data_IF_798700567749
#
_entry.id   IF_798700567749
#
_cell.length_a   1.000
_cell.length_b   1.000
_cell.length_c   1.000
_cell.angle_alpha   90.00
_cell.angle_beta   90.00
_cell.angle_gamma   90.00
#
_symmetry.space_group_name_H-M   'P 1'
#
loop_
_entity.id
_entity.type
_entity.pdbx_description
1 polymer ?
#
# COMPACT_ATOMS: atom_id res chain seq x y z
N UNK A 1 -2.90 -18.38 12.10
CA UNK A 1 -2.47 -17.35 11.05
C UNK A 1 -4.54 -16.71 11.44
N UNK A 2 -4.57 -15.97 12.18
CA UNK A 2 -6.05 -14.99 12.03
C UNK A 2 -6.65 -14.48 10.81
N UNK A 3 -7.09 -15.13 9.92
CA UNK A 3 -7.73 -14.24 9.40
C UNK A 3 -8.66 -13.12 9.54
N UNK A 4 -7.55 -11.93 9.07
CA UNK A 4 -8.51 -9.99 9.55
C UNK A 4 -9.94 -10.46 8.31
N UNK A 5 -10.86 -10.75 9.13
CA UNK A 5 -12.04 -10.25 8.76
C UNK A 5 -12.45 -8.76 7.98
N UNK A 6 -13.03 -8.68 7.08
CA UNK A 6 -12.98 -7.44 6.22
C UNK A 6 -14.07 -6.82 6.83
N UNK A 7 -13.69 -5.30 6.75
CA UNK A 7 -14.37 -4.07 7.84
C UNK A 7 -15.91 -4.42 7.50
N UNK A 8 -16.25 -4.79 5.77
CA UNK A 8 -17.73 -4.89 5.62
C UNK A 8 -18.15 -6.34 6.32
N UNK A 9 -17.24 -7.31 6.56
CA UNK A 9 -17.68 -8.15 6.94
C UNK A 9 -18.19 -8.31 8.54
N UNK A 10 -17.31 -7.28 9.01
CA UNK A 10 -17.47 -7.11 10.70
C UNK A 10 -18.26 -5.93 10.95
N UNK A 11 -18.59 -4.97 9.99
CA UNK A 11 -20.02 -3.69 9.90
C UNK A 11 -21.57 -4.90 9.77
N UNK A 12 -21.14 -5.74 9.08
CA UNK A 12 -22.39 -6.38 8.57
C UNK A 12 -22.80 -6.98 9.68
N UNK A 13 -21.77 -8.26 10.39
CA UNK A 13 -22.27 -9.05 11.37
C UNK A 13 -22.75 -8.68 12.67
N UNK A 14 -22.17 -7.30 13.06
CA UNK A 14 -22.72 -6.51 13.87
C UNK A 14 -24.03 -5.81 13.57
N UNK A 15 -23.93 -5.26 12.90
CA UNK A 15 -25.50 -4.93 12.34
C UNK A 15 -26.55 -5.77 11.87
N UNK A 16 -26.32 -6.87 11.63
CA UNK A 16 -27.28 -8.04 11.71
C UNK A 16 -27.49 -8.99 12.64
N UNK A 17 -26.84 -8.96 13.76
CA UNK A 17 -26.95 -9.37 15.11
C UNK A 17 -27.21 -8.58 16.11
N UNK A 18 -27.60 -7.53 16.26
CA UNK A 18 -28.63 -6.36 16.68
C UNK A 18 -29.52 -6.17 16.16
N UNK A 19 -29.73 -6.21 14.71
CA UNK A 19 -31.33 -6.24 14.17
C UNK A 19 -32.05 -8.07 14.09
N UNK A 20 -31.28 -8.77 14.25
CA UNK A 20 -31.87 -9.69 14.95
C UNK A 20 -31.84 -10.00 16.64
N UNK A 21 -31.48 -9.31 17.26
CA UNK A 21 -31.61 -8.99 18.67
C UNK A 21 -33.35 -8.44 18.55
N UNK A 22 -32.79 -6.83 17.89
CA UNK A 22 -34.41 -6.11 17.89
C UNK A 22 -35.94 -7.40 17.46
N UNK A 23 -35.19 -7.31 16.05
CA UNK A 23 -36.32 -8.42 15.90
C UNK A 23 -36.64 -9.75 16.86
N UNK A 24 -35.79 -10.29 17.25
CA UNK A 24 -36.40 -11.17 18.25
C UNK A 24 -37.06 -10.96 19.66
N UNK A 25 -36.67 -9.80 20.27
CA UNK A 25 -37.19 -9.33 21.34
C UNK A 25 -38.80 -8.49 20.85
N UNK A 26 -38.97 -8.35 19.56
CA UNK A 26 -40.27 -7.66 18.98
C UNK A 26 -41.68 -8.92 18.81
N UNK A 27 -40.67 -10.09 18.18
CA UNK A 27 -41.36 -11.56 18.01
C UNK A 27 -41.96 -11.81 19.65
N UNK A 28 -41.00 -11.98 20.56
CA UNK A 28 -41.31 -12.64 22.22
C UNK A 28 -42.56 -11.35 22.68
N UNK A 29 -42.04 -9.95 22.49
CA UNK A 29 -43.36 -8.81 22.98
C UNK A 29 -44.73 -9.23 22.12
N UNK A 30 -44.72 -9.24 21.24
CA UNK A 30 -46.05 -9.22 19.99
C UNK A 30 -46.60 -11.19 20.63
N UNK A 31 -45.53 -12.03 20.93
CA UNK A 31 -45.97 -13.39 21.03
C UNK A 31 -46.98 -12.82 22.66
N UNK A 32 -45.96 -12.82 23.40
CA UNK A 32 -46.56 -12.34 25.02
C UNK A 32 -47.79 -11.44 24.88
N UNK A 33 -48.13 -10.17 24.34
CA UNK A 33 -49.36 -10.16 24.23
C UNK A 33 -50.43 -10.24 23.71
N UNK A 34 -49.97 -11.38 22.07
CA UNK A 34 -51.22 -12.18 22.03
C UNK A 34 -51.74 -12.99 22.33
N UNK A 35 -50.97 -13.74 23.78
CA UNK A 35 -50.89 -14.64 24.99
C UNK A 35 -52.00 -13.77 26.00
N UNK A 36 -51.84 -12.63 26.32
CA UNK A 36 -52.72 -12.27 27.56
C UNK A 36 -53.59 -11.62 26.69
N UNK A 37 -53.98 -11.20 25.45
CA UNK A 37 -55.34 -11.05 25.07
C UNK A 37 -56.23 -12.09 25.15
N UNK A 38 -55.56 -13.41 24.29
CA UNK A 38 -56.43 -14.75 24.38
C UNK A 38 -56.49 -15.02 25.48
N UNK A 39 -56.00 -15.23 26.72
CA UNK A 39 -56.27 -15.35 28.05
C UNK A 39 -57.53 -14.38 28.17
N UNK A 40 -57.73 -13.49 28.47
CA UNK A 40 -58.69 -12.33 28.63
C UNK A 40 -59.90 -12.60 28.14
N UNK A 41 -59.62 -12.80 26.26
CA UNK A 41 -60.93 -13.49 25.74
C UNK A 41 -61.66 -14.13 26.34
N UNK A 42 -61.10 -15.73 26.51
CA UNK A 42 -61.65 -17.17 27.13
C UNK A 42 -61.53 -17.06 28.61
N UNK A 43 -61.71 -15.52 29.46
CA UNK A 43 -62.12 -15.70 30.67
C UNK A 43 -63.21 -14.66 30.65
N UNK A 44 -64.17 -13.98 29.56
CA UNK A 44 -65.34 -13.77 29.39
C UNK A 44 -66.64 -14.72 29.91
N UNK A 45 -66.98 -14.83 30.80
CA UNK A 45 -68.49 -15.40 30.78
C UNK A 45 -69.16 -15.43 30.57
N UNK A 46 -69.60 -16.09 29.22
CA UNK A 46 -70.60 -15.86 28.43
C UNK A 46 -72.00 -16.54 29.56
N UNK A 47 -72.99 -15.21 30.20
CA UNK A 47 -73.95 -15.89 30.10
C UNK A 47 -75.06 -15.81 29.77
N UNK A 48 -76.08 -17.34 29.43
CA UNK A 48 -76.80 -17.58 28.33
C UNK A 48 -78.08 -16.40 28.74
N UNK A 49 -78.29 -15.69 27.56
CA UNK A 49 -79.73 -14.76 27.85
C UNK A 49 -80.58 -15.83 28.29
N UNK A 50 -81.17 -14.90 29.66
CA UNK A 50 -82.55 -16.20 29.97
C UNK A 50 -83.61 -16.41 29.16
N UNK A 51 -82.96 -17.73 28.99
CA UNK A 51 -84.46 -18.72 28.46
C UNK A 51 -85.49 -18.85 29.54
N UNK A 52 -86.65 -18.10 29.17
CA UNK A 52 -88.26 -18.49 29.93
C UNK A 52 -88.38 -20.15 29.80
N UNK A 53 -88.88 -20.61 30.97
CA UNK A 53 -89.32 -21.61 31.40
C UNK A 53 -90.07 -22.46 30.10
N UNK A 54 -89.62 -23.48 29.00
CA UNK A 54 -90.54 -24.18 28.67
C UNK A 54 -89.41 -25.56 28.66
N UNK A 55 -90.44 -26.36 29.35
CA UNK A 55 -90.20 -27.76 29.70
C UNK A 55 -89.61 -28.75 27.92
N UNK A 56 -88.71 -28.96 27.88
CA UNK A 56 -88.54 -29.79 27.02
C UNK A 56 -87.27 -29.43 25.87
N UNK A 57 -86.55 -28.69 25.92
CA UNK A 57 -85.12 -28.58 25.44
C UNK A 57 -84.48 -29.43 25.42
N UNK A 58 -83.70 -29.98 23.98
CA UNK A 58 -82.73 -30.85 24.44
C UNK A 58 -81.20 -30.58 25.05
N UNK A 59 -80.39 -31.15 25.55
CA UNK A 59 -79.28 -30.76 26.14
C UNK A 59 -78.29 -29.86 25.03
N UNK A 60 -77.81 -28.98 25.52
CA UNK A 60 -77.04 -27.54 25.39
C UNK A 60 -75.77 -28.02 24.82
N UNK A 61 -75.68 -28.53 23.53
CA UNK A 61 -74.08 -29.04 23.09
C UNK A 61 -73.37 -28.17 23.79
N UNK A 62 -72.70 -28.12 25.02
CA UNK A 62 -71.33 -27.38 25.26
C UNK A 62 -70.51 -27.07 24.41
N UNK A 63 -70.51 -26.05 23.88
CA UNK A 63 -69.57 -25.38 22.48
C UNK A 63 -68.30 -25.37 23.41
N UNK A 64 -67.18 -26.24 22.86
CA UNK A 64 -65.79 -26.73 23.44
C UNK A 64 -64.77 -25.78 22.73
N UNK A 65 -65.13 -23.96 22.91
CA UNK A 65 -64.77 -23.34 21.72
C UNK A 65 -62.91 -23.34 22.41
N UNK A 66 -62.51 -24.01 23.71
CA UNK A 66 -61.15 -24.59 24.08
C UNK A 66 -60.67 -25.63 22.85
N UNK A 67 -61.07 -26.20 22.03
CA UNK A 67 -60.58 -27.27 21.52
C UNK A 67 -60.07 -26.61 20.18
N UNK A 68 -60.56 -25.44 19.65
CA UNK A 68 -60.18 -24.84 17.93
C UNK A 68 -58.87 -23.74 18.47
N UNK A 69 -58.21 -23.54 19.40
CA UNK A 69 -57.34 -22.37 19.93
C UNK A 69 -55.87 -22.92 19.66
N UNK A 70 -55.46 -24.14 19.06
CA UNK A 70 -54.58 -24.50 19.10
C UNK A 70 -53.77 -24.40 18.15
N UNK A 71 -54.36 -25.23 17.09
CA UNK A 71 -53.70 -24.80 15.93
C UNK A 71 -53.54 -23.44 15.12
N UNK A 72 -54.18 -22.36 15.36
CA UNK A 72 -54.10 -21.32 15.01
C UNK A 72 -52.77 -20.09 15.79
N UNK A 73 -52.39 -21.09 17.08
CA UNK A 73 -51.31 -20.17 17.93
C UNK A 73 -49.96 -20.41 17.12
N UNK A 74 -49.97 -22.62 16.66
CA UNK A 74 -49.17 -22.81 16.26
C UNK A 74 -49.00 -22.26 14.51
N UNK A 75 -50.07 -21.76 13.96
CA UNK A 75 -49.47 -20.94 12.76
C UNK A 75 -49.10 -19.81 12.88
N UNK A 76 -50.00 -19.07 13.65
CA UNK A 76 -48.94 -17.87 14.25
C UNK A 76 -47.76 -17.43 14.31
N UNK A 77 -47.76 -18.06 15.52
CA UNK A 77 -45.56 -18.69 15.80
C UNK A 77 -45.06 -19.02 14.46
N UNK A 78 -45.03 -19.82 14.05
CA UNK A 78 -44.67 -20.07 12.84
C UNK A 78 -44.46 -19.37 11.74
N UNK A 79 -45.42 -18.35 11.56
CA UNK A 79 -45.53 -17.55 10.53
C UNK A 79 -44.63 -15.86 10.86
N UNK A 80 -44.87 -15.50 12.58
CA UNK A 80 -43.85 -14.84 12.71
C UNK A 80 -42.31 -14.95 12.57
N UNK A 81 -42.44 -16.10 13.36
CA UNK A 81 -40.73 -16.82 13.13
C UNK A 81 -40.10 -16.68 11.67
N UNK A 82 -41.17 -16.72 10.29
CA UNK A 82 -40.84 -17.01 9.59
C UNK A 82 -40.66 -15.53 8.81
N UNK A 83 -41.75 -14.34 8.82
CA UNK A 83 -41.45 -12.94 8.54
C UNK A 83 -40.05 -12.79 9.68
N UNK A 84 -40.10 -13.10 10.83
CA UNK A 84 -38.44 -12.84 11.47
C UNK A 84 -37.68 -12.95 10.83
N UNK A 85 -37.18 -14.18 9.88
CA UNK A 85 -36.04 -14.81 9.06
C UNK A 85 -35.70 -14.06 7.81
N UNK A 86 -37.04 -13.47 7.56
CA UNK A 86 -37.07 -12.71 5.48
C UNK A 86 -36.76 -11.42 5.94
N UNK A 87 -37.12 -10.52 7.28
CA UNK A 87 -36.69 -9.53 7.57
C UNK A 87 -35.11 -9.11 8.09
N UNK A 88 -34.76 -10.28 9.03
CA UNK A 88 -32.98 -10.33 9.23
C UNK A 88 -32.22 -10.54 7.98
N UNK A 89 -33.14 -11.43 7.12
CA UNK A 89 -32.03 -11.95 6.09
C UNK A 89 -31.98 -10.70 5.18
N UNK A 90 -33.05 -9.96 4.82
CA UNK A 90 -33.54 -8.76 3.91
C UNK A 90 -32.59 -7.66 4.47
N UNK A 91 -32.46 -7.15 6.25
CA UNK A 91 -31.53 -6.57 6.75
C UNK A 91 -29.85 -6.48 6.30
N UNK A 92 -29.70 -7.60 6.57
CA UNK A 92 -28.39 -8.35 6.60
C UNK A 92 -27.59 -8.10 5.08
N UNK A 93 -28.39 -8.33 4.27
CA UNK A 93 -28.46 -8.23 2.82
C UNK A 93 -28.39 -6.89 2.54
N UNK A 94 -28.68 -6.07 2.83
CA UNK A 94 -29.39 -4.55 2.40
C UNK A 94 -28.18 -3.75 3.37
N UNK A 95 -27.74 -4.10 4.70
CA UNK A 95 -26.24 -3.61 5.60
C UNK A 95 -25.15 -3.81 4.60
N UNK A 96 -24.85 -5.13 3.98
CA UNK A 96 -23.60 -5.66 3.46
C UNK A 96 -23.68 -4.90 1.99
N UNK A 97 -24.83 -4.18 1.23
CA UNK A 97 -24.76 -3.68 0.06
C UNK A 97 -24.42 -2.54 0.69
N UNK A 98 -24.56 -1.13 1.15
CA UNK A 98 -24.83 0.05 1.61
C UNK A 98 -23.33 0.25 2.35
N UNK A 99 -22.49 -0.77 3.44
CA UNK A 99 -21.45 -1.00 3.70
C UNK A 99 -20.59 -0.89 2.72
N UNK A 100 -20.82 -1.95 1.99
CA UNK A 100 -19.81 -2.03 0.69
C UNK A 100 -19.76 -0.66 -0.36
N UNK A 101 -20.85 0.25 -0.64
CA UNK A 101 -21.25 1.72 -1.07
C UNK A 101 -20.41 2.49 -0.22
N UNK A 102 -20.20 2.65 1.01
CA UNK A 102 -19.92 3.15 1.65
C UNK A 102 -18.28 3.54 2.14
N UNK A 103 -17.95 2.09 1.86
CA UNK A 103 -16.45 1.80 2.11
C UNK A 103 -15.30 1.83 1.06
N UNK A 104 -16.38 2.24 -1.23
CA UNK A 104 -15.27 1.99 -1.61
C UNK A 104 -14.92 2.90 -2.38
N UNK A 105 -14.58 4.31 -1.82
CA UNK A 105 -13.94 5.01 -1.86
C UNK A 105 -12.86 5.23 -0.91
N UNK A 106 -13.32 5.04 0.36
CA UNK A 106 -11.71 4.53 1.01
C UNK A 106 -10.57 3.66 0.25
N UNK A 107 -11.30 1.80 -0.23
CA UNK A 107 -10.24 1.19 -1.26
C UNK A 107 -10.00 1.47 -2.01
N UNK A 108 -10.29 2.51 -3.27
CA UNK A 108 -9.79 3.26 -3.77
C UNK A 108 -8.68 4.21 -3.68
N UNK A 109 -8.91 4.92 -2.45
CA UNK A 109 -8.02 5.53 -1.88
C UNK A 109 -6.79 4.77 -1.50
N UNK A 110 -6.77 3.24 -0.55
CA UNK A 110 -5.95 2.45 -0.71
C UNK A 110 -4.84 2.17 -1.65
N UNK A 111 -5.68 1.72 -2.65
CA UNK A 111 -5.16 0.83 -4.21
C UNK A 111 -4.61 2.11 -4.79
N UNK A 112 -4.60 3.30 -4.56
CA UNK A 112 -4.10 4.60 -5.19
C UNK A 112 -2.80 4.68 -4.37
N UNK A 113 -3.17 4.73 -3.43
CA UNK A 113 -1.41 4.79 -1.96
C UNK A 113 -0.64 3.94 -2.68
N UNK A 114 -1.10 2.29 -2.61
CA UNK A 114 -0.50 1.40 -3.18
C UNK A 114 0.26 1.17 -4.57
N UNK A 115 -0.30 2.20 -5.01
CA UNK A 115 0.48 2.40 -6.66
C UNK A 115 1.85 3.49 -6.35
N UNK A 116 1.62 4.71 -5.42
CA UNK A 116 2.69 5.35 -5.62
C UNK A 116 3.89 4.88 -5.47
N UNK A 117 5.10 5.11 -6.37
CA UNK A 117 6.39 5.46 -5.93
C UNK A 117 6.63 6.32 -5.45
N UNK A 118 8.11 6.76 -5.03
CA UNK A 118 8.79 8.24 -4.69
C UNK A 118 8.87 8.77 -5.51
N UNK A 119 8.77 8.25 -6.91
CA UNK A 119 8.34 8.74 -8.34
C UNK A 119 7.20 9.89 -8.77
N UNK A 120 6.36 9.41 -8.37
CA UNK A 120 5.09 9.92 -8.30
C UNK A 120 4.61 11.05 -7.25
N UNK A 121 5.31 10.89 -6.71
CA UNK A 121 5.33 12.18 -4.92
C UNK A 121 4.46 13.77 -5.22
N UNK A 122 4.99 14.18 -6.80
CA UNK A 122 4.70 15.21 -7.02
C UNK A 122 3.42 15.43 -7.65
N UNK A 123 2.55 14.02 -8.07
CA UNK A 123 1.64 14.29 -8.85
C UNK A 123 0.09 14.39 -7.66
N UNK A 124 -0.61 15.03 -7.16
CA UNK A 124 -1.62 14.89 -6.12
C UNK A 124 -2.87 13.73 -6.61
N UNK A 125 -3.43 13.38 -5.76
CA UNK A 125 -4.43 12.39 -5.39
C UNK A 125 -5.69 12.90 -6.17
N UNK A 126 -6.73 13.02 -6.67
CA UNK A 126 -8.02 13.57 -6.94
C UNK A 126 -9.04 13.07 -5.85
N UNK A 127 -9.03 14.43 -5.46
CA UNK A 127 -9.53 15.00 -4.18
C UNK A 127 -11.40 14.51 -4.41
N UNK A 128 -12.17 13.81 -3.44
CA UNK A 128 -13.21 13.05 -3.69
C UNK A 128 -14.55 14.81 -3.48
N UNK A 129 -15.29 14.83 -4.19
CA UNK A 129 -16.38 16.09 -4.10
C UNK A 129 -17.09 15.85 -3.14
N UNK A 130 -17.31 14.78 -2.31
CA UNK A 130 -17.90 14.23 -1.05
C UNK A 130 -17.94 15.06 -0.47
N UNK A 131 -16.78 16.10 0.35
CA UNK A 131 -16.71 16.75 1.54
C UNK A 131 -16.39 16.34 3.05
N UNK A 132 -16.35 14.42 2.84
CA UNK A 132 -16.55 13.94 3.77
C UNK A 132 -15.15 14.14 4.65
N UNK A 133 -14.87 12.50 5.07
CA UNK A 133 -13.75 12.29 6.19
C UNK A 133 -12.28 11.73 5.04
N UNK A 134 -12.87 11.03 3.84
CA UNK A 134 -12.44 10.38 3.04
C UNK A 134 -11.58 11.69 2.14
N UNK A 135 -12.44 12.55 1.78
CA UNK A 135 -11.76 13.74 1.34
C UNK A 135 -10.66 14.75 1.98
N UNK A 136 -10.86 14.48 3.10
CA UNK A 136 -10.50 15.20 4.24
C UNK A 136 -8.98 14.55 4.59
N UNK A 137 -8.83 13.04 4.26
CA UNK A 137 -7.63 12.68 4.43
C UNK A 137 -6.77 12.26 2.93
N UNK A 138 -7.79 12.77 2.22
CA UNK A 138 -7.13 12.74 0.74
C UNK A 138 -6.26 13.89 0.49
N UNK A 139 -6.55 15.15 1.46
CA UNK A 139 -6.11 16.42 1.28
C UNK A 139 -5.29 16.25 2.41
N UNK A 140 -5.05 15.52 3.56
CA UNK A 140 -3.63 15.41 4.52
C UNK A 140 -2.27 14.49 3.27
N UNK A 141 -2.92 13.66 3.45
CA UNK A 141 -2.25 12.99 2.53
C UNK A 141 -1.42 13.74 1.25
N UNK A 142 -1.91 14.33 -0.04
CA UNK A 142 -1.51 15.37 -0.60
C UNK A 142 -0.46 16.13 0.02
N UNK A 143 -1.00 16.79 1.18
CA UNK A 143 0.24 17.82 1.58
C UNK A 143 1.62 16.96 2.12
N UNK A 144 0.99 15.50 3.01
CA UNK A 144 2.36 15.12 3.46
C UNK A 144 3.37 15.11 1.95
N UNK A 145 2.87 13.83 0.97
CA UNK A 145 2.79 14.13 -0.01
C UNK A 145 4.25 15.02 -0.71
N UNK A 146 3.60 16.17 -0.51
CA UNK A 146 3.99 17.44 -1.23
C UNK A 146 5.18 18.46 -0.35
N UNK A 147 4.98 17.73 0.78
CA UNK A 147 5.91 18.11 2.32
C UNK A 147 7.24 17.10 1.46
N UNK A 148 7.12 15.61 1.58
CA UNK A 148 7.57 15.17 1.48
C UNK A 148 8.90 15.27 -0.01
N UNK A 149 8.49 15.74 -1.24
CA UNK A 149 8.68 15.48 -2.45
C UNK A 149 9.65 16.83 -2.25
N UNK A 150 9.24 18.30 -1.39
CA UNK A 150 9.71 19.47 -1.47
C UNK A 150 11.38 19.17 -0.29
N UNK A 151 11.06 17.90 0.39
CA UNK A 151 12.25 17.80 1.54
C UNK A 151 13.18 16.74 0.52
N UNK A 152 12.80 15.99 -0.31
CA UNK A 152 13.68 15.50 -1.69
C UNK A 152 14.59 16.72 -2.27
N UNK A 153 13.39 17.26 -3.18
CA UNK A 153 14.16 18.16 -4.12
C UNK A 153 15.38 19.16 -3.19
N UNK A 154 15.04 19.99 -2.15
CA UNK A 154 15.99 20.16 -1.16
C UNK A 154 17.62 19.61 -0.98
N UNK A 155 17.28 18.33 -0.60
CA UNK A 155 18.54 17.30 -0.23
C UNK A 155 19.15 17.22 -1.52
N UNK A 156 18.48 16.91 -2.70
CA UNK A 156 19.29 16.91 -4.25
C UNK A 156 19.78 17.94 -4.42
N UNK A 157 19.42 19.38 -4.40
CA UNK A 157 20.09 20.67 -4.78
C UNK A 157 21.09 21.03 -3.79
N UNK A 158 20.79 20.55 -2.51
CA UNK A 158 22.02 20.70 -1.48
C UNK A 158 23.47 19.62 -1.82
N UNK A 159 23.00 18.25 -2.12
CA UNK A 159 24.43 17.71 -2.58
C UNK A 159 24.62 18.04 -4.09
N UNK A 160 23.99 18.68 -4.80
CA UNK A 160 24.65 18.94 -6.29
C UNK A 160 25.43 20.10 -5.55
N UNK A 161 24.62 21.00 -5.28
CA UNK A 161 25.55 22.46 -4.73
C UNK A 161 27.16 22.33 -3.72
N UNK A 162 26.86 21.18 -2.79
CA UNK A 162 27.89 20.59 -2.03
C UNK A 162 28.95 20.08 -3.14
N UNK A 163 28.63 19.12 -3.83
CA UNK A 163 29.88 18.15 -4.90
C UNK A 163 30.29 19.79 -5.97
N UNK A 164 29.36 20.84 -6.16
CA UNK A 164 30.55 21.77 -6.81
C UNK A 164 31.37 22.40 -6.00
N UNK A 165 30.96 22.71 -5.12
CA UNK A 165 31.56 24.09 -4.37
C UNK A 165 33.42 22.87 -3.38
N UNK A 166 32.81 21.82 -3.73
CA UNK A 166 34.06 21.30 -3.37
C UNK A 166 35.13 21.02 -4.70
N UNK A 167 34.43 20.74 -5.76
CA UNK A 167 35.09 20.38 -6.58
C UNK A 167 36.22 21.46 -7.13
N UNK A 168 36.52 22.90 -6.80
CA UNK A 168 36.70 23.49 -7.19
C UNK A 168 38.00 23.53 -6.23
N UNK A 169 38.12 23.46 -5.27
CA UNK A 169 39.05 23.57 -4.21
C UNK A 169 40.13 22.29 -4.36
N UNK A 170 39.18 20.99 -4.91
CA UNK A 170 40.03 19.96 -4.73
C UNK A 170 40.68 19.70 -6.32
N UNK A 171 40.43 20.74 -7.36
CA UNK A 171 41.09 20.89 -8.69
C UNK A 171 42.66 21.87 -8.27
N UNK A 172 41.98 23.25 -7.21
CA UNK A 172 42.85 23.61 -6.90
C UNK A 172 43.85 23.01 -6.20
N UNK A 173 43.81 22.21 -5.68
CA UNK A 173 45.05 21.27 -4.92
C UNK A 173 45.77 20.18 -5.40
N UNK A 174 45.46 19.51 -6.32
CA UNK A 174 45.74 19.10 -7.06
C UNK A 174 46.81 19.73 -8.42
N UNK A 175 46.24 21.01 -8.73
CA UNK A 175 47.08 21.76 -9.90
C UNK A 175 48.20 22.75 -8.97
N UNK A 176 48.25 22.77 -7.42
CA UNK A 176 49.16 22.51 -6.92
C UNK A 176 50.27 21.85 -6.71
N UNK A 177 49.47 20.88 -6.07
CA UNK A 177 50.53 19.28 -5.42
C UNK A 177 51.58 18.77 -7.37
N UNK A 178 50.38 19.26 -8.24
CA UNK A 178 51.47 18.87 -9.84
C UNK A 178 52.08 20.21 -10.23
N UNK A 179 52.02 21.28 -9.53
CA UNK A 179 53.06 22.59 -9.60
C UNK A 179 54.07 21.91 -8.85
N UNK A 180 53.69 21.79 -7.54
CA UNK A 180 55.15 21.53 -6.67
C UNK A 180 56.04 20.47 -7.01
N UNK A 181 55.11 18.87 -7.60
CA UNK A 181 55.87 18.20 -7.92
C UNK A 181 57.10 18.51 -9.41
N UNK A 182 56.38 19.15 -10.47
CA UNK A 182 56.87 20.33 -11.54
C UNK A 182 58.12 21.05 -11.33
N UNK A 183 58.35 21.37 -9.81
CA UNK A 183 59.12 22.47 -9.63
C UNK A 183 60.22 21.87 -9.11
N UNK A 184 60.29 20.98 -9.03
CA UNK A 184 61.14 19.96 -8.42
C UNK A 184 61.89 20.04 -6.83
N UNK A 185 60.46 20.70 -5.82
CA UNK A 185 60.43 20.37 -4.69
C UNK A 185 60.24 19.18 -3.68
N UNK A 186 59.97 18.43 -4.30
CA UNK A 186 60.23 16.96 -3.69
C UNK A 186 62.03 16.72 -3.56
N UNK A 187 62.47 17.13 -2.87
CA UNK A 187 64.01 17.17 -3.10
C UNK A 187 64.53 15.87 -2.39
N UNK A 188 63.29 15.50 -1.28
CA UNK A 188 63.91 13.95 -0.47
C UNK A 188 63.14 13.44 -0.80
N UNK A 189 63.50 11.77 -0.29
CA UNK A 189 62.73 10.88 -0.61
C UNK A 189 61.12 10.45 0.25
N UNK A 190 61.38 11.29 1.17
CA UNK A 190 60.13 11.63 2.58
C UNK A 190 59.19 12.64 1.76
N UNK A 191 59.90 13.80 1.18
CA UNK A 191 58.46 14.61 0.77
C UNK A 191 57.37 14.14 -0.52
N UNK A 192 58.73 13.26 -1.32
CA UNK A 192 58.10 12.53 -2.89
C UNK A 192 57.04 11.78 -1.68
N UNK A 193 56.91 10.97 -1.21
CA UNK A 193 56.27 9.98 -0.45
C UNK A 193 55.09 10.43 -0.02
N UNK A 194 55.39 11.63 0.98
CA UNK A 194 53.90 12.44 1.32
C UNK A 194 53.54 12.98 0.22
N UNK A 195 54.25 13.26 -0.52
CA UNK A 195 53.25 13.83 -1.90
C UNK A 195 52.41 13.10 -2.61
N UNK A 196 53.09 11.73 -3.18
CA UNK A 196 52.12 10.71 -3.44
C UNK A 196 51.32 10.42 -3.05
N UNK A 197 50.72 10.32 -0.95
CA UNK A 197 50.05 10.16 -0.09
C UNK A 197 48.96 10.74 -0.40
N UNK A 198 49.61 12.45 -0.78
CA UNK A 198 48.26 13.12 -0.58
C UNK A 198 47.50 13.82 -1.97
N UNK A 199 48.31 12.69 -2.80
CA UNK A 199 47.70 13.07 -4.95
C UNK A 199 47.10 11.76 -4.54
N UNK A 200 47.53 10.60 -3.79
CA UNK A 200 46.10 9.46 -3.88
C UNK A 200 44.91 10.09 -3.01
N UNK A 201 45.30 10.51 -2.00
CA UNK A 201 43.74 10.82 -1.11
C UNK A 201 42.70 11.81 -1.40
N UNK A 202 43.93 12.84 -2.71
CA UNK A 202 42.98 13.77 -2.94
C UNK A 202 42.12 13.49 -3.91
N UNK A 203 42.90 12.38 -5.14
CA UNK A 203 42.07 12.08 -6.07
C UNK A 203 41.05 10.94 -5.47
N UNK A 204 41.07 10.28 -4.49
CA UNK A 204 40.19 9.69 -4.27
C UNK A 204 38.85 10.38 -3.36
N UNK A 205 39.15 11.45 -2.96
CA UNK A 205 38.45 12.36 -2.26
C UNK A 205 37.10 13.29 -3.74
N UNK A 206 38.32 13.53 -4.87
CA UNK A 206 37.72 14.10 -6.23
C UNK A 206 36.80 13.01 -6.56
N UNK A 207 37.03 11.44 -6.64
CA UNK A 207 36.21 10.13 -7.37
C UNK A 207 34.88 10.45 -6.46
N UNK A 208 35.20 10.60 -4.90
CA UNK A 208 33.73 10.32 -4.02
C UNK A 208 32.90 11.51 -4.61
N UNK A 209 33.35 13.00 -4.84
CA UNK A 209 32.51 14.32 -4.62
C UNK A 209 31.79 13.75 -6.39
N UNK A 210 32.13 13.39 -6.98
CA UNK A 210 32.52 13.01 -8.82
C UNK A 210 31.09 11.91 -8.75
N UNK A 211 31.47 11.28 -7.74
CA UNK A 211 30.10 9.69 -7.34
C UNK A 211 28.97 10.69 -6.98
N UNK A 212 29.18 11.27 -5.80
CA UNK A 212 28.25 12.01 -5.17
C UNK A 212 27.12 12.65 -6.07
N UNK A 213 27.52 13.63 -6.95
CA UNK A 213 27.07 14.31 -8.64
C UNK A 213 26.39 13.73 -8.85
N UNK A 214 27.04 12.49 -9.16
CA UNK A 214 26.39 11.53 -10.03
C UNK A 214 24.78 10.61 -9.85
N UNK A 215 24.93 10.37 -8.36
CA UNK A 215 23.63 10.13 -7.60
C UNK A 215 22.75 11.03 -7.77
N UNK A 216 23.29 12.45 -7.37
CA UNK A 216 22.36 13.47 -7.25
C UNK A 216 21.60 13.97 -8.48
N UNK A 217 22.33 12.90 -9.57
CA UNK A 217 21.78 13.61 -11.13
C UNK A 217 20.80 12.82 -11.69
N UNK A 218 20.88 11.61 -11.40
CA UNK A 218 20.12 10.15 -12.00
C UNK A 218 18.96 10.40 -12.63
N UNK A 219 17.89 10.98 -11.61
CA UNK A 219 16.32 11.41 -11.87
C UNK A 219 15.99 12.15 -13.10
N UNK A 220 17.30 13.31 -13.76
CA UNK A 220 16.76 13.67 -14.56
C UNK A 220 17.16 13.54 -15.66
N UNK A 221 17.56 12.15 -15.80
CA UNK A 221 18.09 11.77 -17.56
C UNK A 221 16.57 11.02 -17.72
N UNK A 222 16.29 11.38 -19.17
CA UNK A 222 15.35 10.64 -19.75
C UNK A 222 16.13 9.42 -19.95
N UNK A 223 15.29 8.19 -19.62
CA UNK A 223 15.40 6.42 -20.33
C UNK A 223 14.47 6.26 -21.69
N UNK A 224 14.81 7.13 -22.29
CA UNK A 224 14.18 7.09 -23.69
C UNK A 224 14.97 6.35 -24.81
N UNK A 225 16.21 5.94 -24.70
CA UNK A 225 17.25 5.06 -25.95
C UNK A 225 17.01 3.64 -25.55
N UNK A 226 16.89 3.36 -26.91
CA UNK A 226 17.63 1.85 -26.96
C UNK A 226 18.93 1.60 -27.24
N UNK A 227 19.02 1.17 -26.29
CA UNK A 227 20.72 0.91 -26.12
C UNK A 227 21.35 -0.63 -26.86
N UNK A 228 21.96 -0.93 -27.56
CA UNK A 228 22.43 -1.88 -27.85
C UNK A 228 23.53 -2.44 -26.69
N UNK A 229 22.91 -3.88 -26.20
CA UNK A 229 23.96 -4.16 -25.06
C UNK A 229 25.07 -5.08 -25.32
N UNK A 230 25.12 -5.70 -26.41
CA UNK A 230 26.70 -6.29 -26.98
C UNK A 230 27.95 -5.06 -27.06
N UNK A 231 27.11 -4.34 -28.08
CA UNK A 231 27.97 -3.19 -28.07
C UNK A 231 28.24 -2.17 -26.80
N UNK A 232 27.68 -2.13 -25.70
CA UNK A 232 28.07 -1.50 -25.09
C UNK A 232 28.95 -2.26 -23.92
N UNK A 233 28.57 -3.26 -23.74
CA UNK A 233 29.79 -4.63 -23.12
C UNK A 233 31.17 -4.58 -23.93
N UNK A 234 31.00 -4.34 -24.74
CA UNK A 234 32.47 -4.38 -25.75
C UNK A 234 33.14 -2.90 -25.48
N UNK A 235 32.53 -1.71 -25.33
CA UNK A 235 32.91 -0.47 -25.42
C UNK A 235 33.61 -0.27 -23.85
N UNK A 236 32.68 -0.70 -22.73
CA UNK A 236 33.01 -1.12 -21.47
C UNK A 236 34.01 -1.87 -21.14
N UNK A 237 34.36 -3.10 -21.57
CA UNK A 237 35.32 -3.95 -21.67
C UNK A 237 36.89 -3.64 -22.31
N UNK A 238 36.93 -2.90 -23.59
CA UNK A 238 37.80 -2.18 -24.24
C UNK A 238 38.53 -1.10 -22.89
N UNK A 239 37.63 -0.49 -22.58
CA UNK A 239 38.36 0.66 -21.41
C UNK A 239 38.75 0.01 -20.64
N UNK A 240 38.50 -1.10 -19.74
CA UNK A 240 39.31 -2.11 -18.76
C UNK A 240 40.16 -2.70 -19.47
N UNK A 241 40.38 -2.95 -20.33
CA UNK A 241 41.31 -4.06 -20.49
C UNK A 241 42.81 -3.65 -20.03
N UNK A 242 43.04 -2.39 -20.26
CA UNK A 242 44.83 -2.40 -19.80
C UNK A 242 44.71 -2.26 -17.90
N UNK A 243 43.59 -2.17 -17.91
CA UNK A 243 43.89 -2.25 -15.90
C UNK A 243 43.93 -3.39 -15.44
N UNK A 244 42.84 -4.65 -16.35
CA UNK A 244 42.80 -6.04 -16.55
C UNK A 244 43.66 -6.81 -16.53
N UNK A 245 44.95 -6.14 -17.30
CA UNK A 245 46.18 -6.63 -17.65
C UNK A 245 47.49 -6.33 -16.23
N UNK A 246 47.51 -5.31 -15.46
CA UNK A 246 48.22 -4.72 -14.65
C UNK A 246 47.47 -5.50 -13.73
N UNK A 247 46.11 -5.90 -13.17
CA UNK A 247 46.32 -7.08 -12.64
C UNK A 247 46.05 -8.45 -12.59
N UNK A 248 46.73 -8.99 -13.70
CA UNK A 248 46.61 -9.98 -13.87
C UNK A 248 45.38 -10.69 -14.28
N UNK A 249 44.49 -10.49 -14.53
CA UNK A 249 43.32 -10.60 -14.53
C UNK A 249 42.41 -10.77 -16.32
N UNK A 250 42.12 -11.67 -16.68
CA UNK A 250 41.29 -11.94 -18.23
C UNK A 250 39.58 -11.61 -18.03
N UNK A 251 39.18 -11.28 -18.79
CA UNK A 251 37.92 -10.89 -19.34
C UNK A 251 37.39 -11.56 -19.88
N UNK A 252 36.44 -12.13 -19.75
CA UNK A 252 35.28 -13.09 -20.75
C UNK A 252 34.31 -12.41 -21.32
N UNK A 253 34.00 -12.00 -23.17
CA UNK A 253 32.97 -11.21 -22.31
C UNK A 253 31.81 -12.17 -23.38
N UNK A 254 30.85 -12.89 -23.23
CA UNK A 254 29.62 -13.55 -23.51
C UNK A 254 28.30 -12.64 -23.42
N UNK A 255 27.83 -12.09 -24.92
CA UNK A 255 27.22 -11.68 -25.16
C UNK A 255 25.91 -11.72 -26.07
N UNK A 256 24.65 -11.68 -25.97
CA UNK A 256 23.62 -12.41 -27.07
C UNK A 256 23.13 -10.82 -27.40
N UNK A 257 23.03 -10.86 -29.05
CA UNK A 257 22.03 -9.81 -29.33
C UNK A 257 20.59 -8.92 -28.68
N UNK A 258 20.55 -7.79 -28.38
CA UNK A 258 19.58 -7.62 -27.20
C UNK A 258 19.50 -6.12 -27.38
N UNK A 259 18.49 -5.51 -27.18
CA UNK A 259 18.08 -3.84 -26.98
C UNK A 259 17.48 -3.80 -25.63
N UNK A 260 18.13 -2.81 -24.52
CA UNK A 260 17.51 -1.81 -23.65
C UNK A 260 16.85 -1.31 -23.96
N UNK A 261 15.57 -0.51 -23.46
CA UNK A 261 15.27 0.36 -22.96
C UNK A 261 15.73 1.48 -21.94
N UNK A 262 16.49 2.21 -22.11
CA UNK A 262 17.81 3.39 -20.47
C UNK A 262 18.35 4.36 -21.39
N UNK A 263 19.14 5.46 -20.45
CA UNK A 263 20.02 5.96 -20.40
C UNK A 263 21.68 5.10 -20.98
N UNK A 264 21.96 5.76 -22.25
CA UNK A 264 23.14 4.66 -22.46
C UNK A 264 24.08 5.13 -21.88
N UNK A 265 24.43 6.11 -21.20
CA UNK A 265 25.71 6.85 -20.54
C UNK A 265 25.42 6.50 -19.12
N UNK A 266 24.06 5.83 -18.37
CA UNK A 266 24.13 5.30 -17.11
C UNK A 266 24.48 4.12 -16.82
N UNK A 267 23.68 3.36 -17.95
CA UNK A 267 24.20 2.01 -17.95
C UNK A 267 25.36 1.32 -18.37
N UNK A 268 26.61 2.33 -19.00
CA UNK A 268 27.96 2.26 -19.40
C UNK A 268 28.87 2.64 -18.22
N UNK A 269 28.23 3.75 -17.05
CA UNK A 269 28.96 3.88 -15.83
C UNK A 269 28.37 2.98 -14.42
N UNK A 270 27.23 2.17 -14.76
CA UNK A 270 27.02 0.93 -13.91
C UNK A 270 27.99 -0.10 -14.77
N UNK A 271 27.88 -0.54 -16.01
CA UNK A 271 28.86 -1.81 -16.38
C UNK A 271 30.24 -1.57 -15.78
N UNK A 272 30.60 -0.30 -16.24
CA UNK A 272 32.21 -0.06 -15.76
C UNK A 272 31.95 0.02 -14.76
N UNK A 273 31.57 0.61 -13.81
CA UNK A 273 31.83 0.46 -11.95
C UNK A 273 31.71 -1.20 -11.54
N UNK A 274 30.91 -1.95 -12.33
CA UNK A 274 30.56 -3.59 -12.02
C UNK A 274 32.06 -4.03 -12.33
N UNK A 275 32.08 -4.18 -13.62
CA UNK A 275 33.54 -4.71 -14.29
C UNK A 275 34.89 -3.66 -13.25
N UNK A 276 34.81 -2.43 -13.11
CA UNK A 276 36.08 -2.34 -12.37
C UNK A 276 36.39 -2.91 -11.09
N UNK A 277 34.88 -2.75 -9.90
CA UNK A 277 35.44 -3.74 -8.92
C UNK A 277 35.26 -5.13 -9.17
N UNK A 278 35.08 -6.12 -10.04
CA UNK A 278 35.22 -7.30 -10.36
C UNK A 278 37.09 -7.51 -10.86
N UNK A 279 37.29 -6.55 -11.66
CA UNK A 279 38.69 -6.23 -12.14
C UNK A 279 39.51 -5.99 -10.68
N UNK A 280 39.02 -5.36 -9.93
CA UNK A 280 40.03 -4.60 -8.86
C UNK A 280 40.06 -5.52 -7.27
N UNK A 281 39.13 -6.43 -7.71
CA UNK A 281 38.83 -7.37 -6.05
C UNK A 281 38.76 -9.14 -6.66
N UNK A 282 39.44 -9.50 -7.71
CA UNK A 282 39.65 -10.90 -8.68
C UNK A 282 40.86 -11.06 -7.87
N UNK A 283 41.12 -12.39 -8.12
CA UNK A 283 42.78 -12.98 -7.80
C UNK A 283 43.15 -12.95 -9.12
N UNK A 284 44.53 -12.76 -8.97
CA UNK A 284 45.56 -13.06 -9.79
C UNK A 284 45.35 -14.14 -11.04
N UNK A 285 45.75 -14.29 -12.48
CA UNK A 285 44.51 -15.24 -13.10
C UNK A 285 43.71 -15.65 -13.11
N UNK A 286 42.70 -14.41 -12.36
CA UNK A 286 41.24 -15.18 -12.50
C UNK A 286 40.78 -15.10 -13.62
N UNK A 287 39.64 -15.46 -13.98
CA UNK A 287 38.79 -15.18 -15.27
C UNK A 287 37.31 -13.66 -14.55
#
# INVERSE_FOLDING_TARGET
MKQRLSLRLRVTLVCGLLLAACCLLLTLSHNYYAYEMADAIEAIPLHPAVALETAGSPPMEELSLAQSTLPVRRLFRVQSLLAMGVIVAVGCLMVYWLTGKALSPLRRLDEQIRSRTAADLDRPLPVPSSGDEVAGLTVSFNQMSQNLSQAFARQKRFSQCAAHELRTPLTVLKTRMALFRKKGLCSTPETDALLRVLEEQTQRLSDLVGDLLALSNMDTLECGDRVDVPQLLADTVEDLLNQARQQQVSIQLHAQPGTVLGNRTLLERALFNLVENAVKYNRPDGP
#
